data_IF_668829171287
#
_entry.id   IF_668829171287
#
_cell.length_a   1.000
_cell.length_b   1.000
_cell.length_c   1.000
_cell.angle_alpha   90.00
_cell.angle_beta   90.00
_cell.angle_gamma   90.00
#
_symmetry.space_group_name_H-M   'P 1'
#
loop_
_entity.id
_entity.type
_entity.pdbx_description
1 polymer ?
#
# COMPACT_ATOMS: atom_id res chain seq x y z
N UNK A 1 -27.99 -13.84 -55.98
CA UNK A 1 -28.46 -13.89 -54.38
C UNK A 1 -27.36 -14.54 -53.93
N UNK A 2 -27.01 -15.49 -53.96
CA UNK A 2 -25.70 -16.14 -53.06
C UNK A 2 -24.04 -15.28 -52.70
N UNK A 3 -23.84 -14.54 -53.54
CA UNK A 3 -23.04 -13.67 -53.38
C UNK A 3 -22.76 -12.73 -52.45
N UNK A 4 -24.42 -11.79 -52.38
CA UNK A 4 -24.06 -10.99 -51.36
C UNK A 4 -24.54 -11.34 -49.82
N UNK A 5 -24.73 -12.38 -49.67
CA UNK A 5 -24.91 -12.97 -48.26
C UNK A 5 -23.63 -13.45 -48.07
N UNK A 6 -22.43 -13.94 -48.72
CA UNK A 6 -20.63 -14.03 -48.47
C UNK A 6 -20.81 -12.86 -47.96
N UNK A 7 -20.44 -12.13 -48.73
CA UNK A 7 -19.86 -10.37 -48.55
C UNK A 7 -19.86 -9.95 -47.06
N UNK A 8 -21.53 -10.26 -46.86
CA UNK A 8 -22.39 -10.04 -45.58
C UNK A 8 -21.67 -10.83 -44.28
N UNK A 9 -21.43 -12.18 -44.42
CA UNK A 9 -20.58 -12.47 -43.43
C UNK A 9 -19.30 -12.58 -43.13
N UNK A 10 -18.57 -12.64 -44.23
CA UNK A 10 -17.18 -11.82 -44.07
C UNK A 10 -17.27 -10.58 -43.09
N UNK A 11 -18.04 -9.25 -43.68
CA UNK A 11 -17.60 -8.03 -42.66
C UNK A 11 -18.27 -8.75 -41.29
N UNK A 12 -19.16 -9.31 -40.82
CA UNK A 12 -19.46 -9.38 -39.34
C UNK A 12 -18.92 -10.47 -38.59
N UNK A 13 -17.85 -11.09 -39.78
CA UNK A 13 -16.47 -12.09 -39.10
C UNK A 13 -15.21 -11.18 -38.38
N UNK A 14 -15.08 -9.88 -39.72
CA UNK A 14 -14.35 -8.97 -39.37
C UNK A 14 -14.38 -7.84 -38.21
N UNK A 15 -15.73 -8.09 -38.02
CA UNK A 15 -16.36 -7.05 -36.21
C UNK A 15 -15.58 -7.86 -35.20
N UNK A 16 -16.49 -9.15 -35.57
CA UNK A 16 -15.76 -9.65 -34.38
C UNK A 16 -14.64 -10.43 -34.28
N UNK A 17 -13.80 -10.22 -34.95
CA UNK A 17 -12.19 -10.23 -34.89
C UNK A 17 -11.75 -9.17 -34.31
N UNK A 18 -12.17 -8.13 -34.28
CA UNK A 18 -12.00 -6.70 -33.56
C UNK A 18 -12.05 -6.33 -31.99
N UNK A 19 -13.42 -7.31 -31.39
CA UNK A 19 -13.57 -7.36 -30.31
C UNK A 19 -12.84 -8.04 -29.39
N UNK A 20 -12.05 -9.29 -29.83
CA UNK A 20 -11.32 -10.07 -28.62
C UNK A 20 -10.32 -9.64 -28.47
N UNK A 21 -9.42 -8.44 -28.59
CA UNK A 21 -7.82 -8.18 -28.01
C UNK A 21 -7.80 -7.38 -27.09
N UNK A 22 -8.60 -7.07 -26.41
CA UNK A 22 -8.59 -6.40 -25.07
C UNK A 22 -8.80 -6.92 -23.63
N UNK A 23 -8.94 -8.19 -23.25
CA UNK A 23 -9.01 -8.05 -22.20
C UNK A 23 -7.87 -8.96 -21.68
N UNK A 24 -6.72 -8.28 -21.66
CA UNK A 24 -5.36 -8.70 -20.63
C UNK A 24 -5.70 -8.26 -19.51
N UNK A 25 -6.15 -9.12 -18.20
CA UNK A 25 -6.37 -9.63 -17.19
C UNK A 25 -4.55 -9.40 -16.88
N UNK A 26 -3.98 -8.55 -16.97
CA UNK A 26 -2.53 -7.46 -16.29
C UNK A 26 -3.47 -8.25 -14.58
N UNK A 27 -2.86 -8.87 -13.73
CA UNK A 27 -2.48 -8.47 -12.43
C UNK A 27 -2.04 -7.44 -12.19
N UNK A 28 -3.07 -6.10 -11.64
CA UNK A 28 -2.45 -5.42 -11.51
C UNK A 28 -1.42 -5.14 -10.28
N UNK A 29 0.02 -4.68 -10.50
CA UNK A 29 1.13 -4.43 -10.04
C UNK A 29 0.60 -3.85 -8.67
N UNK A 30 1.71 -3.64 -7.41
CA UNK A 30 1.64 -2.46 -6.51
C UNK A 30 2.57 -1.76 -7.17
N UNK A 31 2.14 -0.21 -6.93
CA UNK A 31 3.16 1.00 -6.98
C UNK A 31 4.90 0.77 -6.43
N UNK A 32 5.56 1.52 -7.09
CA UNK A 32 6.90 1.43 -6.98
C UNK A 32 7.14 2.60 -5.70
N UNK A 33 8.22 2.04 -5.11
CA UNK A 33 8.44 2.13 -3.76
C UNK A 33 10.01 2.40 -3.65
N UNK A 34 10.34 4.18 -3.45
CA UNK A 34 12.01 3.74 -3.92
C UNK A 34 12.69 4.91 -2.38
N UNK A 35 13.63 4.71 -1.86
CA UNK A 35 14.42 5.51 -1.43
C UNK A 35 14.08 7.23 -1.57
N UNK A 36 14.26 8.65 -0.41
CA UNK A 36 13.67 9.30 -0.74
C UNK A 36 14.73 10.28 0.48
N UNK A 37 15.16 11.45 0.41
CA UNK A 37 15.86 12.59 0.79
C UNK A 37 14.58 13.49 1.51
N UNK A 38 14.88 13.82 2.89
CA UNK A 38 14.22 14.95 3.29
C UNK A 38 13.85 16.00 2.52
N UNK A 39 14.88 16.64 2.10
CA UNK A 39 14.79 17.84 1.21
C UNK A 39 14.10 16.97 -0.22
N UNK A 40 13.64 15.81 -0.74
CA UNK A 40 12.04 16.56 -1.39
C UNK A 40 10.68 16.36 -1.07
N UNK A 41 11.04 16.30 0.45
CA UNK A 41 9.78 16.33 1.20
C UNK A 41 9.29 18.08 0.80
N UNK A 42 8.29 18.26 0.10
CA UNK A 42 7.71 19.91 0.22
C UNK A 42 6.02 20.06 -0.26
N UNK A 43 5.88 21.19 0.32
CA UNK A 43 4.20 21.35 0.39
C UNK A 43 3.38 21.24 1.60
N UNK A 44 2.38 20.78 1.29
CA UNK A 44 1.78 20.13 2.30
C UNK A 44 1.27 19.30 2.38
N UNK A 45 0.75 18.26 3.48
CA UNK A 45 0.31 16.80 3.33
C UNK A 45 -1.27 16.72 4.09
N UNK A 46 -2.22 15.88 3.77
CA UNK A 46 -2.36 15.20 4.34
C UNK A 46 -2.09 13.72 5.37
N UNK A 47 -1.57 14.14 6.24
CA UNK A 47 -0.95 13.21 6.74
C UNK A 47 -1.76 11.97 7.90
N UNK A 48 -1.66 10.51 6.81
CA UNK A 48 -1.97 9.66 7.72
C UNK A 48 -1.16 8.75 8.66
N UNK A 49 -1.35 8.72 10.13
CA UNK A 49 -0.78 7.80 10.81
C UNK A 49 -1.51 6.78 11.00
N UNK A 50 -0.95 5.35 10.80
CA UNK A 50 -1.43 4.17 11.27
C UNK A 50 -0.49 3.15 11.97
N UNK A 51 -1.53 2.22 13.06
CA UNK A 51 -1.28 1.76 13.91
C UNK A 51 -0.87 2.68 15.26
N UNK A 52 -0.26 2.38 16.07
CA UNK A 52 -0.03 2.20 17.55
C UNK A 52 -1.19 2.66 18.26
N UNK A 53 -1.91 1.64 18.21
CA UNK A 53 -2.89 1.31 19.30
C UNK A 53 -2.15 1.02 20.52
N UNK A 54 -1.46 0.11 21.05
CA UNK A 54 -0.76 -0.40 22.11
C UNK A 54 0.72 0.13 21.90
N UNK A 55 1.34 0.16 23.05
CA UNK A 55 2.99 0.40 22.95
C UNK A 55 4.05 -0.60 22.73
N UNK A 56 4.12 -1.74 22.34
CA UNK A 56 4.09 -2.10 21.41
C UNK A 56 3.88 -3.35 20.15
N UNK A 57 2.90 -2.47 19.54
CA UNK A 57 2.85 -2.51 18.29
C UNK A 57 3.70 -2.11 17.37
N UNK A 58 4.39 -3.22 16.17
CA UNK A 58 5.52 -3.25 15.59
C UNK A 58 4.84 -2.50 14.40
N UNK A 59 3.22 -2.69 13.96
CA UNK A 59 2.91 -2.08 13.05
C UNK A 59 2.34 -0.73 12.24
N UNK A 60 3.44 -0.01 12.51
CA UNK A 60 3.29 1.64 12.10
C UNK A 60 3.84 2.15 11.36
N UNK A 61 2.81 3.13 10.83
CA UNK A 61 3.45 3.61 9.20
C UNK A 61 2.88 5.18 9.24
N UNK A 62 3.93 5.79 8.70
CA UNK A 62 3.11 7.24 8.48
C UNK A 62 3.11 6.93 6.98
N UNK A 63 2.45 7.53 6.42
CA UNK A 63 1.80 8.45 4.88
C UNK A 63 2.23 9.94 4.86
N UNK A 64 2.83 10.45 3.91
CA UNK A 64 2.85 11.79 3.68
C UNK A 64 1.81 11.86 2.07
N UNK A 65 0.37 11.91 2.55
CA UNK A 65 -0.18 12.31 0.80
C UNK A 65 0.01 13.46 0.53
N UNK A 66 -0.11 14.09 -0.59
CA UNK A 66 0.75 15.45 -1.13
C UNK A 66 -0.90 15.71 -1.05
N UNK A 67 -0.93 17.28 -0.66
CA UNK A 67 -2.33 18.00 -0.48
C UNK A 67 -2.52 18.38 -1.95
N UNK A 68 -3.68 18.29 -2.35
CA UNK A 68 -3.96 18.82 -3.60
C UNK A 68 -3.53 18.40 -4.96
N UNK A 69 -3.03 17.22 -4.95
CA UNK A 69 -2.59 16.29 -6.17
C UNK A 69 -4.08 15.50 -6.67
N UNK A 70 -3.95 14.56 -7.67
CA UNK A 70 -4.98 13.58 -7.79
C UNK A 70 -5.14 12.23 -6.91
N UNK A 71 -4.46 12.24 -5.87
CA UNK A 71 -4.05 10.84 -5.39
C UNK A 71 -4.63 11.00 -3.99
N UNK A 72 -5.32 10.04 -3.34
CA UNK A 72 -5.80 10.29 -2.34
C UNK A 72 -5.58 8.44 -1.47
N UNK A 73 -4.54 8.27 -0.48
CA UNK A 73 -4.22 6.98 0.55
C UNK A 73 -5.65 6.52 0.98
N UNK A 74 -5.79 5.34 0.60
CA UNK A 74 -7.17 4.90 1.77
C UNK A 74 -6.27 3.25 2.38
N UNK A 75 -5.47 3.88 3.47
CA UNK A 75 -5.46 2.45 4.20
C UNK A 75 -6.65 1.16 4.18
N UNK A 76 -6.14 -0.14 3.81
CA UNK A 76 -6.98 -1.38 3.88
C UNK A 76 -6.75 -1.81 5.23
N UNK A 77 -8.03 -0.86 5.84
CA UNK A 77 -8.12 -0.83 7.33
C UNK A 77 -9.24 -0.03 8.40
N UNK A 78 -9.64 -0.73 8.92
CA UNK A 78 -10.95 0.21 9.75
C UNK A 78 -10.66 1.49 10.34
N UNK A 79 -11.31 2.46 10.34
CA UNK A 79 -11.24 3.82 10.66
C UNK A 79 -10.07 3.81 11.83
N UNK A 80 -10.79 2.80 12.93
CA UNK A 80 -9.74 3.40 14.42
C UNK A 80 -8.69 2.68 14.38
N UNK A 81 -7.90 2.52 12.91
CA UNK A 81 -6.71 1.73 12.88
C UNK A 81 -5.53 2.79 12.43
N UNK A 82 -6.18 3.61 12.33
CA UNK A 82 -5.94 5.26 11.60
C UNK A 82 -6.32 6.45 12.16
N UNK A 83 -4.77 7.59 11.69
CA UNK A 83 -5.70 8.70 11.76
C UNK A 83 -5.14 9.81 10.75
N UNK A 84 -6.44 10.82 10.14
CA UNK A 84 -5.90 11.24 8.96
C UNK A 84 -5.76 13.15 9.53
N UNK A 85 -4.27 13.41 9.56
CA UNK A 85 -4.21 15.25 9.98
C UNK A 85 -4.48 15.55 8.81
N UNK A 86 -4.99 16.53 8.25
CA UNK A 86 -5.25 17.36 6.55
C UNK A 86 -4.64 18.63 6.91
N UNK A 87 -3.56 18.79 5.50
CA UNK A 87 -2.88 20.25 5.44
C UNK A 87 -1.99 20.36 6.09
N UNK A 88 -1.29 19.38 6.96
CA UNK A 88 -0.05 19.48 7.47
C UNK A 88 1.23 20.10 6.95
N UNK A 89 2.06 21.33 6.84
CA UNK A 89 3.48 21.76 6.65
C UNK A 89 4.01 20.63 6.48
N UNK A 90 4.83 20.45 5.33
CA UNK A 90 6.04 19.36 5.08
C UNK A 90 7.08 18.86 6.62
N UNK A 91 7.26 20.36 7.04
CA UNK A 91 8.29 20.32 8.28
C UNK A 91 7.60 19.56 9.31
N UNK A 92 6.52 19.92 9.77
CA UNK A 92 5.24 19.33 10.73
C UNK A 92 5.02 17.94 10.45
N UNK A 93 5.12 17.94 9.02
CA UNK A 93 4.50 16.55 8.76
C UNK A 93 5.36 15.49 9.22
N UNK A 94 6.47 15.62 8.84
CA UNK A 94 7.95 14.85 9.28
C UNK A 94 7.92 14.89 10.71
N UNK A 95 8.33 15.92 11.09
CA UNK A 95 8.18 15.84 12.89
C UNK A 95 7.35 14.68 13.08
N UNK A 96 6.03 14.88 12.73
CA UNK A 96 4.68 14.28 13.53
C UNK A 96 5.02 12.90 12.83
N UNK A 97 5.38 12.86 11.88
CA UNK A 97 5.50 11.06 11.39
C UNK A 97 6.45 10.55 11.92
N UNK A 98 7.39 11.00 12.46
CA UNK A 98 8.83 10.64 12.95
C UNK A 98 8.69 9.93 14.63
N UNK A 99 7.93 11.35 15.12
CA UNK A 99 7.55 11.04 16.58
C UNK A 99 6.77 9.49 16.55
N UNK A 100 5.47 9.81 15.61
CA UNK A 100 4.31 8.64 15.47
C UNK A 100 5.46 7.50 15.56
N UNK A 101 5.85 7.26 14.64
CA UNK A 101 6.58 5.83 14.13
C UNK A 101 7.99 5.88 15.25
N UNK A 102 8.19 6.16 16.01
CA UNK A 102 9.57 5.87 16.96
C UNK A 102 8.88 5.67 18.60
N UNK A 103 7.85 5.36 18.61
CA UNK A 103 7.47 5.15 20.27
C UNK A 103 8.17 4.26 20.48
N UNK A 104 8.26 2.85 20.11
CA UNK A 104 8.16 1.43 20.15
C UNK A 104 9.81 1.24 21.14
N UNK A 105 9.76 0.51 22.16
CA UNK A 105 11.20 0.84 22.51
C UNK A 105 12.15 0.21 21.76
N UNK A 106 11.93 -1.05 20.82
CA UNK A 106 12.91 -1.84 20.46
C UNK A 106 12.92 -0.61 18.91
N UNK A 107 12.74 0.05 18.48
CA UNK A 107 13.13 1.16 17.67
C UNK A 107 14.50 1.63 17.56
N UNK A 108 15.10 1.76 16.44
CA UNK A 108 16.57 2.04 15.90
C UNK A 108 16.18 3.02 15.40
N UNK A 109 15.53 3.02 14.12
CA UNK A 109 15.57 4.77 13.41
C UNK A 109 15.02 4.17 11.87
N UNK A 110 14.54 5.53 11.70
CA UNK A 110 13.07 5.68 10.57
C UNK A 110 13.93 5.69 8.86
N UNK A 111 13.17 4.71 8.11
CA UNK A 111 13.29 5.55 6.58
C UNK A 111 12.49 5.65 5.99
N UNK A 112 12.59 6.64 5.16
CA UNK A 112 11.87 7.42 4.08
C UNK A 112 11.55 6.76 3.15
N UNK A 113 10.89 6.81 2.09
CA UNK A 113 10.24 6.74 0.82
C UNK A 113 9.56 6.90 0.53
N UNK A 114 9.47 7.08 -1.22
CA UNK A 114 8.52 7.83 -1.90
C UNK A 114 8.28 6.71 -2.90
N UNK A 115 6.97 7.25 -3.30
CA UNK A 115 6.04 6.50 -3.86
C UNK A 115 5.56 7.07 -5.27
N UNK A 116 5.52 6.20 -5.97
CA UNK A 116 5.74 6.31 -7.52
C UNK A 116 4.72 6.08 -8.22
N UNK A 117 3.52 6.63 -9.06
CA UNK A 117 2.54 6.25 -9.93
C UNK A 117 3.40 5.68 -11.03
N UNK A 118 2.40 5.13 -11.68
CA UNK A 118 2.55 3.82 -13.30
C UNK A 118 3.70 4.88 -14.14
N UNK A 119 3.95 6.22 -14.19
CA UNK A 119 4.38 7.10 -14.60
C UNK A 119 6.09 7.60 -14.35
N UNK A 120 5.91 7.41 -12.76
CA UNK A 120 7.17 7.61 -12.17
C UNK A 120 7.15 8.67 -11.80
N UNK A 121 6.12 9.58 -11.36
CA UNK A 121 6.11 10.85 -10.53
C UNK A 121 5.48 10.00 -9.16
N UNK A 122 6.27 11.06 -8.06
CA UNK A 122 6.15 10.96 -6.98
C UNK A 122 4.83 11.50 -6.43
N UNK A 123 3.84 10.65 -5.95
CA UNK A 123 2.57 11.12 -5.48
C UNK A 123 2.34 10.79 -3.87
N UNK A 124 3.64 10.55 -3.04
CA UNK A 124 3.41 10.94 -1.42
C UNK A 124 4.54 10.26 -0.81
N UNK A 125 4.82 9.89 0.35
CA UNK A 125 5.59 9.73 0.78
C UNK A 125 5.39 8.52 2.15
N UNK A 126 5.90 7.49 2.28
CA UNK A 126 5.80 6.75 3.55
C UNK A 126 7.33 6.99 4.15
N UNK A 127 7.24 6.62 5.62
CA UNK A 127 7.90 6.95 7.00
C UNK A 127 8.02 6.01 7.60
N UNK A 128 8.82 4.80 7.54
CA UNK A 128 8.74 3.85 8.38
C UNK A 128 9.42 3.23 9.54
N UNK A 129 9.22 3.16 10.78
CA UNK A 129 10.08 2.56 11.61
C UNK A 129 11.45 1.21 11.35
N UNK A 130 12.85 1.47 11.52
CA UNK A 130 12.65 -0.01 11.39
C UNK A 130 13.67 -0.23 12.91
N UNK A 131 13.59 -1.24 13.51
CA UNK A 131 13.40 -1.86 14.65
C UNK A 131 15.10 -2.92 14.79
N UNK A 132 15.60 -2.81 16.14
CA UNK A 132 16.97 -3.53 16.15
C UNK A 132 17.01 -4.92 15.76
N UNK A 133 17.65 -5.81 14.83
CA UNK A 133 17.54 -7.00 14.81
C UNK A 133 17.64 -8.10 15.85
N UNK A 134 17.91 -7.32 16.75
CA UNK A 134 19.01 -8.13 17.83
C UNK A 134 17.45 -8.76 18.62
N UNK A 135 16.09 -8.01 18.28
CA UNK A 135 15.00 -8.23 19.06
C UNK A 135 14.08 -8.74 18.35
N UNK A 136 14.09 -9.00 16.91
CA UNK A 136 13.10 -9.28 16.04
C UNK A 136 14.07 -10.53 15.15
N UNK A 137 15.19 -10.39 14.69
CA UNK A 137 15.44 -10.96 13.73
C UNK A 137 15.96 -10.10 12.34
N UNK A 138 14.58 -9.45 12.18
CA UNK A 138 14.88 -8.40 11.37
C UNK A 138 14.92 -6.63 11.34
N UNK A 139 15.51 -6.05 10.81
CA UNK A 139 15.32 -4.91 10.60
C UNK A 139 13.48 -4.19 10.36
N UNK A 140 13.64 -4.05 9.24
CA UNK A 140 12.16 -3.91 8.47
C UNK A 140 11.11 -5.26 8.74
N UNK A 141 10.05 -4.78 9.82
CA UNK A 141 9.31 -6.15 9.98
C UNK A 141 7.77 -5.79 9.02
N UNK A 142 7.54 -4.83 8.49
CA UNK A 142 6.40 -4.80 7.65
C UNK A 142 6.86 -4.96 5.91
N UNK A 143 5.71 -5.57 5.77
CA UNK A 143 5.33 -5.40 3.96
C UNK A 143 4.48 -4.07 3.87
N UNK A 144 4.50 -3.53 2.84
CA UNK A 144 3.75 -2.22 2.83
C UNK A 144 3.35 -2.26 1.31
N UNK A 145 2.33 -2.41 0.75
CA UNK A 145 2.06 -2.43 -0.20
C UNK A 145 0.94 -1.24 -0.77
N UNK A 146 1.45 -0.46 -1.93
CA UNK A 146 0.16 0.38 -2.78
C UNK A 146 -0.45 0.04 -3.91
N UNK A 147 -1.48 0.07 -4.24
CA UNK A 147 -2.04 -0.10 -5.45
C UNK A 147 -3.40 1.18 -6.07
N UNK A 148 -2.93 1.93 -7.00
CA UNK A 148 -3.52 2.58 -7.75
C UNK A 148 -4.97 2.03 -8.23
N UNK A 149 -5.93 2.78 -7.94
CA UNK A 149 -7.17 2.20 -8.12
C UNK A 149 -8.30 3.51 -9.13
N UNK A 150 -9.27 2.87 -9.63
CA UNK A 150 -9.77 3.71 -10.37
C UNK A 150 -10.19 5.28 -9.39
N UNK A 151 -10.26 6.23 -9.89
CA UNK A 151 -10.70 7.65 -9.67
C UNK A 151 -9.05 8.33 -8.48
N UNK A 152 -7.97 7.68 -8.41
CA UNK A 152 -6.79 8.28 -8.16
C UNK A 152 -7.01 7.71 -6.64
N UNK A 153 -7.52 6.91 -6.52
CA UNK A 153 -7.57 6.33 -5.17
C UNK A 153 -6.17 5.13 -4.92
N UNK A 154 -5.56 5.42 -3.84
CA UNK A 154 -4.30 4.42 -3.21
C UNK A 154 -4.65 3.36 -2.80
N UNK A 155 -5.29 2.68 -2.54
CA UNK A 155 -5.32 0.95 -1.84
C UNK A 155 -4.20 1.13 -0.84
N UNK A 156 -3.87 0.92 0.03
CA UNK A 156 -2.49 1.12 0.99
C UNK A 156 -2.79 -0.85 1.84
N UNK A 157 -2.19 -1.13 1.66
CA UNK A 157 -1.39 -2.60 2.74
C UNK A 157 -1.25 -3.12 3.58
N UNK A 158 -0.85 -2.74 4.59
CA UNK A 158 -0.03 -2.85 5.62
C UNK A 158 -0.11 -4.08 6.45
N UNK A 159 1.02 -4.79 6.32
CA UNK A 159 1.20 -5.88 7.41
C UNK A 159 2.37 -6.30 7.83
N UNK A 160 2.74 -7.03 9.28
CA UNK A 160 4.00 -7.70 9.43
C UNK A 160 4.16 -8.74 8.57
N UNK A 161 5.72 -8.81 8.13
CA UNK A 161 6.24 -9.88 7.31
C UNK A 161 5.62 -11.19 8.11
N UNK A 162 5.51 -12.61 7.34
CA UNK A 162 5.05 -13.91 8.03
C UNK A 162 6.34 -14.01 9.57
N UNK A 163 7.52 -13.99 9.69
CA UNK A 163 7.81 -14.73 10.39
C UNK A 163 7.24 -13.61 11.67
N UNK A 164 7.26 -12.44 11.82
CA UNK A 164 6.86 -11.59 13.16
C UNK A 164 5.03 -12.10 13.12
N UNK A 165 4.43 -11.75 12.18
CA UNK A 165 2.85 -12.23 12.32
C UNK A 165 2.76 -13.45 12.77
N UNK A 166 3.49 -14.33 12.87
CA UNK A 166 3.57 -15.78 13.84
C UNK A 166 4.22 -15.61 14.81
N UNK A 167 4.94 -14.78 15.17
CA UNK A 167 5.43 -14.50 16.76
C UNK A 167 3.94 -14.12 17.48
N UNK A 168 3.41 -12.99 17.10
CA UNK A 168 1.85 -12.27 17.08
C UNK A 168 1.10 -13.48 17.72
N UNK A 169 0.81 -14.32 16.79
CA UNK A 169 -0.66 -15.32 16.70
C UNK A 169 0.45 -16.81 16.45
N UNK A 170 0.54 -17.29 17.51
CA UNK A 170 1.26 -18.77 17.45
C UNK A 170 0.44 -19.83 17.18
N UNK A 171 -1.06 -19.70 16.32
CA UNK A 171 -1.95 -20.42 16.37
C UNK A 171 -2.57 -20.41 14.77
N UNK A 172 -2.13 -19.50 13.92
CA UNK A 172 -2.43 -19.26 12.99
C UNK A 172 -2.46 -20.23 11.29
N UNK A 173 -1.71 -21.47 12.01
CA UNK A 173 -1.23 -22.45 10.92
C UNK A 173 -1.99 -23.24 10.93
N UNK A 174 -3.69 -23.79 10.42
CA UNK A 174 -3.91 -24.61 9.54
C UNK A 174 -5.15 -25.40 9.98
N UNK A 175 -5.64 -25.10 10.31
CA UNK A 175 -7.21 -25.91 11.07
C UNK A 175 -7.75 -25.99 10.28
N UNK A 176 -8.02 -26.82 8.77
CA UNK A 176 -9.09 -27.43 7.83
C UNK A 176 -8.64 -28.96 8.24
N UNK A 177 -9.76 -28.86 9.35
CA UNK A 177 -9.52 -30.88 9.85
C UNK A 177 -10.82 -30.82 10.25
N UNK A 178 -11.91 -30.63 10.12
CA UNK A 178 -12.85 -31.67 10.39
C UNK A 178 -12.77 -33.17 10.63
N UNK A 179 -12.98 -33.16 12.04
CA UNK A 179 -13.09 -34.80 12.04
C UNK A 179 -13.79 -34.98 13.75
N UNK A 180 -15.08 -35.54 13.50
CA UNK A 180 -15.73 -35.49 14.41
C UNK A 180 -15.07 -37.11 15.70
N UNK A 181 -16.51 -36.76 16.63
CA UNK A 181 -16.37 -38.40 17.25
C UNK A 181 -16.73 -37.45 19.00
N UNK A 182 -17.30 -37.94 20.05
CA UNK A 182 -18.71 -38.59 20.25
C UNK A 182 -19.52 -37.88 21.06
#
# INVERSE_FOLDING_TARGET
MRLKIFILLISLCLIGLNFFERVSFAFEKPLLVKGADLAEVKGNFNLILYGGRHSDDLETLAILDIDGDNYFFDPFAPDFDYKVIKNVPAEKAIQTAEKFVSFHNAFHKTVLKKILDSKGKTIGYELRPLYYPIVYGFADVMDVFYWEKEGGRIKVLIRLIEPIELLKFPGGAGDAGGSGGN
#
